data_IF_932405098025
#
_entry.id   IF_932405098025
#
_cell.length_a   1.000
_cell.length_b   1.000
_cell.length_c   1.000
_cell.angle_alpha   90.00
_cell.angle_beta   90.00
_cell.angle_gamma   90.00
#
_symmetry.space_group_name_H-M   'P 1'
#
loop_
_entity.id
_entity.type
_entity.pdbx_description
1 polymer ?
#
# COMPACT_ATOMS: atom_id res chain seq x y z
N UNK A 1 -5.39 -7.36 10.73
CA UNK A 1 -5.20 -6.83 11.78
C UNK A 1 -4.43 -7.55 12.40
N UNK A 2 -3.35 -6.67 13.43
CA UNK A 2 -1.75 -7.12 13.38
C UNK A 2 -1.78 -7.20 14.72
N UNK A 3 -0.55 -8.00 15.26
CA UNK A 3 -0.25 -7.71 17.09
C UNK A 3 1.15 -8.18 16.99
N UNK A 4 1.70 -7.17 17.67
CA UNK A 4 3.16 -7.00 18.24
C UNK A 4 3.60 -7.29 19.42
N UNK A 5 4.41 -8.04 19.26
CA UNK A 5 5.22 -8.28 20.77
C UNK A 5 5.62 -6.93 21.00
N UNK A 6 5.80 -6.86 22.25
CA UNK A 6 5.81 -4.96 22.53
C UNK A 6 7.23 -4.76 23.10
N UNK A 7 7.97 -5.79 23.34
CA UNK A 7 9.11 -5.41 24.08
C UNK A 7 10.03 -5.06 22.84
N UNK A 8 9.95 -6.42 21.73
CA UNK A 8 10.21 -6.05 20.30
C UNK A 8 10.45 -4.93 19.46
N UNK A 9 8.95 -4.66 19.92
CA UNK A 9 8.70 -3.26 19.50
C UNK A 9 8.98 -2.15 19.56
N UNK A 10 9.35 -1.77 20.71
CA UNK A 10 9.96 -1.19 21.04
C UNK A 10 11.91 -0.98 21.34
N UNK A 11 12.17 -2.11 21.24
CA UNK A 11 13.34 -2.58 21.48
C UNK A 11 13.96 -2.41 19.78
N UNK A 12 13.15 -2.12 18.75
CA UNK A 12 13.19 -1.70 17.24
C UNK A 12 13.14 -0.23 17.13
N UNK A 13 12.60 0.50 17.90
CA UNK A 13 11.92 1.30 17.91
C UNK A 13 11.25 2.20 17.83
N UNK A 14 10.29 1.09 17.20
CA UNK A 14 8.62 1.05 16.66
C UNK A 14 8.26 1.74 15.56
N UNK A 15 7.00 2.16 14.99
CA UNK A 15 7.06 2.42 13.43
C UNK A 15 7.97 3.43 13.09
N UNK A 16 8.23 3.60 12.06
CA UNK A 16 9.02 4.71 10.79
C UNK A 16 8.11 5.54 10.95
N UNK A 17 8.79 7.26 11.48
CA UNK A 17 7.60 8.33 11.42
C UNK A 17 7.30 8.86 10.30
N UNK A 18 8.18 8.58 9.32
CA UNK A 18 8.43 9.70 7.44
C UNK A 18 8.35 8.38 6.71
N UNK A 19 7.08 7.46 7.31
CA UNK A 19 6.57 6.75 6.18
C UNK A 19 5.06 7.34 5.35
N UNK A 20 5.05 7.74 4.25
CA UNK A 20 3.47 8.05 3.91
C UNK A 20 2.13 6.66 4.02
N UNK A 21 2.55 5.77 3.89
CA UNK A 21 2.13 4.45 3.92
C UNK A 21 2.63 3.12 4.64
N UNK A 22 2.41 2.19 5.07
CA UNK A 22 2.93 0.65 5.00
C UNK A 22 3.76 0.87 6.47
N UNK A 23 3.44 1.61 7.11
CA UNK A 23 4.56 1.56 8.34
C UNK A 23 4.51 0.49 9.20
N UNK A 24 3.23 -0.64 9.01
CA UNK A 24 3.44 -1.79 9.66
C UNK A 24 3.93 -3.07 8.73
N UNK A 25 4.23 -2.93 7.79
CA UNK A 25 5.06 -4.39 6.77
C UNK A 25 6.28 -3.64 6.97
N UNK A 26 6.48 -2.42 6.68
CA UNK A 26 8.23 -1.68 6.46
C UNK A 26 8.74 -2.39 7.91
N UNK A 27 8.17 -2.27 9.17
CA UNK A 27 8.40 -2.64 10.74
C UNK A 27 8.30 -4.17 10.49
N UNK A 28 7.41 -5.35 10.11
CA UNK A 28 7.87 -6.18 9.96
C UNK A 28 8.96 -6.59 8.67
N UNK A 29 9.07 -6.13 7.50
CA UNK A 29 10.39 -6.51 6.82
C UNK A 29 11.35 -6.03 7.59
N UNK A 30 11.79 -5.32 8.35
CA UNK A 30 12.95 -5.10 8.78
C UNK A 30 12.98 -6.01 9.92
N UNK A 31 12.15 -6.38 10.91
CA UNK A 31 11.81 -7.59 11.65
C UNK A 31 12.81 -8.51 11.57
N UNK A 32 12.09 -9.07 10.23
CA UNK A 32 12.22 -10.50 9.69
C UNK A 32 14.12 -10.86 9.07
N UNK A 33 14.06 -9.40 8.81
CA UNK A 33 15.82 -9.41 7.74
C UNK A 33 16.66 -8.92 8.62
N UNK A 34 16.17 -8.24 9.77
CA UNK A 34 17.31 -7.46 10.97
C UNK A 34 17.68 -8.66 12.33
N UNK A 35 16.80 -8.53 12.69
CA UNK A 35 16.62 -9.75 13.70
C UNK A 35 15.95 -10.42 13.92
N UNK A 36 15.80 -11.63 12.40
CA UNK A 36 15.34 -13.07 12.40
C UNK A 36 14.40 -13.17 13.43
N UNK A 37 13.46 -12.38 13.06
CA UNK A 37 12.25 -12.75 13.83
C UNK A 37 11.19 -13.07 12.57
N UNK A 38 10.29 -13.94 13.40
CA UNK A 38 9.03 -14.72 12.77
C UNK A 38 7.72 -13.80 12.35
N UNK A 39 7.30 -13.88 11.18
CA UNK A 39 5.67 -13.58 11.39
C UNK A 39 4.59 -14.40 11.08
N UNK A 40 3.80 -14.31 12.19
CA UNK A 40 2.93 -15.92 12.20
C UNK A 40 1.55 -15.25 11.31
N UNK A 41 0.83 -15.93 10.79
CA UNK A 41 -0.26 -15.50 9.60
C UNK A 41 -1.13 -16.94 10.64
N UNK A 42 -2.13 -15.72 11.54
CA UNK A 42 -3.32 -16.76 12.57
C UNK A 42 -4.13 -16.81 11.27
N UNK A 43 -4.91 -17.68 10.53
CA UNK A 43 -5.99 -17.50 10.23
C UNK A 43 -7.20 -17.22 10.70
N UNK A 44 -7.61 -18.00 11.69
CA UNK A 44 -8.50 -17.74 12.50
C UNK A 44 -9.05 -16.27 13.64
N UNK A 45 -8.06 -15.36 13.47
CA UNK A 45 -7.72 -14.35 13.99
C UNK A 45 -8.21 -13.07 12.33
N UNK A 46 -10.18 -13.11 12.74
CA UNK A 46 -10.92 -12.78 11.84
C UNK A 46 -11.33 -11.25 12.38
N UNK A 47 -11.05 -10.16 11.60
CA UNK A 47 -11.77 -8.71 11.84
C UNK A 47 -12.71 -8.43 10.37
N UNK A 48 -13.90 -8.00 10.70
CA UNK A 48 -14.48 -7.50 9.77
C UNK A 48 -13.93 -5.89 9.33
N UNK A 49 -13.69 -6.15 8.24
CA UNK A 49 -12.72 -4.32 8.03
C UNK A 49 -12.96 -3.89 7.06
N UNK A 50 -13.89 -3.00 6.72
CA UNK A 50 -14.65 -2.25 5.21
C UNK A 50 -13.92 -0.86 4.61
N UNK A 51 -14.15 -1.01 3.91
CA UNK A 51 -13.65 0.91 2.94
C UNK A 51 -14.40 0.95 2.05
N UNK A 52 -15.67 1.73 1.86
CA UNK A 52 -16.47 2.07 0.78
C UNK A 52 -15.40 3.60 0.06
N UNK A 53 -14.19 3.11 -0.11
CA UNK A 53 -13.87 4.27 -1.58
C UNK A 53 -14.23 4.12 -2.80
N UNK A 54 -14.26 5.30 -3.44
CA UNK A 54 -14.54 5.71 -4.52
C UNK A 54 -13.31 5.43 -5.76
N UNK A 55 -13.54 5.64 -6.97
CA UNK A 55 -12.50 5.52 -7.77
C UNK A 55 -11.17 6.28 -7.54
N UNK A 56 -11.55 7.73 -7.18
CA UNK A 56 -10.27 9.00 -7.24
C UNK A 56 -9.79 8.51 -5.55
N UNK A 57 -10.33 7.82 -4.51
CA UNK A 57 -9.95 7.44 -3.54
C UNK A 57 -9.13 6.03 -3.56
N UNK A 58 -9.49 5.31 -4.35
CA UNK A 58 -8.91 3.82 -4.38
C UNK A 58 -7.71 4.16 -5.28
N UNK A 59 -7.85 5.39 -6.37
CA UNK A 59 -6.26 5.78 -7.18
C UNK A 59 -5.27 6.06 -6.18
N UNK A 60 -5.91 7.00 -5.70
CA UNK A 60 -4.95 8.29 -4.18
C UNK A 60 -4.23 7.05 -3.53
N UNK A 61 -5.03 6.29 -2.83
CA UNK A 61 -4.37 5.34 -2.13
C UNK A 61 -3.24 4.58 -2.73
N UNK A 62 -3.70 3.74 -3.59
CA UNK A 62 -2.88 3.19 -4.16
C UNK A 62 -1.54 3.72 -4.69
N UNK A 63 -1.60 5.29 -5.15
CA UNK A 63 -0.44 6.38 -4.81
C UNK A 63 0.34 6.66 -4.17
N UNK A 64 -0.32 6.36 -2.93
CA UNK A 64 0.64 6.48 -1.75
C UNK A 64 0.80 5.41 -1.50
N UNK A 65 0.45 4.22 -1.43
CA UNK A 65 1.34 3.30 -1.16
C UNK A 65 2.29 2.51 -2.58
N UNK A 66 1.98 3.07 -3.32
CA UNK A 66 3.38 2.56 -4.26
C UNK A 66 4.62 3.64 -4.21
N UNK A 67 4.15 4.88 -3.84
CA UNK A 67 4.99 5.56 -3.07
C UNK A 67 6.19 5.42 -2.04
N UNK A 68 5.31 4.65 -1.07
CA UNK A 68 5.89 4.36 0.03
C UNK A 68 6.52 2.70 -0.32
N UNK A 69 6.31 1.61 -1.28
CA UNK A 69 7.18 1.09 -1.88
C UNK A 69 8.49 1.36 -2.39
N UNK A 70 8.50 1.98 -3.44
CA UNK A 70 9.39 3.24 -4.11
C UNK A 70 10.39 3.56 -2.84
N UNK A 71 9.87 3.89 -1.85
CA UNK A 71 10.94 4.76 -0.61
C UNK A 71 11.95 3.50 -0.08
N UNK A 72 11.30 2.61 0.05
CA UNK A 72 11.72 1.56 0.76
C UNK A 72 12.32 0.24 -0.37
N UNK A 73 12.60 0.22 -1.01
CA UNK A 73 13.07 -1.19 -2.14
C UNK A 73 13.64 -2.03 -1.17
N UNK A 74 14.61 -1.96 -0.33
CA UNK A 74 14.69 -2.79 1.08
C UNK A 74 13.92 -3.57 1.26
N UNK A 75 12.78 -3.58 1.58
CA UNK A 75 11.93 -4.14 1.87
C UNK A 75 11.09 -5.01 0.67
N UNK A 76 10.84 -4.19 -0.02
CA UNK A 76 9.62 -4.34 -1.16
C UNK A 76 10.25 -4.65 -2.90
N UNK A 77 11.21 -4.61 -2.78
CA UNK A 77 12.41 -4.52 -3.92
C UNK A 77 12.14 -6.15 -4.71
N UNK A 78 11.55 -7.11 -4.10
CA UNK A 78 11.41 -8.35 -4.13
C UNK A 78 10.12 -8.88 -4.51
N UNK A 79 8.99 -7.56 -3.93
CA UNK A 79 7.66 -8.19 -3.99
C UNK A 79 7.07 -8.07 -5.60
N UNK A 80 6.63 -8.82 -5.97
CA UNK A 80 5.87 -8.97 -7.43
C UNK A 80 4.13 -8.20 -7.32
N UNK A 81 4.17 -7.20 -6.65
CA UNK A 81 2.59 -6.52 -6.52
C UNK A 81 1.75 -6.27 -7.45
N UNK A 82 2.29 -6.02 -9.03
CA UNK A 82 1.68 -6.34 -9.93
C UNK A 82 1.25 -7.83 -10.40
N UNK A 83 1.91 -8.27 -10.65
CA UNK A 83 1.26 -9.83 -10.56
C UNK A 83 0.42 -10.23 -10.25
N UNK A 84 0.72 -10.52 -8.93
CA UNK A 84 -0.64 -10.80 -7.71
C UNK A 84 -1.64 -10.10 -7.75
N UNK A 85 -1.41 -8.55 -8.04
CA UNK A 85 -3.05 -7.94 -8.86
C UNK A 85 -3.75 -8.31 -9.84
N UNK A 86 -2.90 -8.57 -10.84
CA UNK A 86 -3.43 -8.98 -11.91
C UNK A 86 -4.36 -10.43 -12.01
N UNK A 87 -3.50 -11.22 -10.77
CA UNK A 87 -3.99 -12.56 -10.75
C UNK A 87 -5.28 -12.59 -10.06
N UNK A 88 -5.05 -11.56 -8.87
CA UNK A 88 -6.16 -11.43 -7.96
C UNK A 88 -7.93 -10.91 -8.91
N UNK A 89 -7.71 -9.99 -9.85
CA UNK A 89 -8.39 -9.04 -10.77
C UNK A 89 -8.94 -10.45 -11.92
N UNK A 90 -8.16 -11.58 -12.37
CA UNK A 90 -8.46 -12.80 -13.06
C UNK A 90 -9.80 -13.84 -12.31
N UNK A 91 -9.01 -13.93 -11.37
CA UNK A 91 -9.68 -15.07 -9.90
C UNK A 91 -11.21 -14.53 -9.79
N UNK A 92 -11.35 -12.64 -9.34
CA UNK A 92 -12.57 -12.15 -8.73
C UNK A 92 -13.49 -12.14 -10.46
N UNK A 93 -12.56 -12.07 -11.43
CA UNK A 93 -13.94 -11.95 -12.86
C UNK A 93 -14.75 -13.69 -12.56
N UNK A 94 -13.95 -14.48 -12.42
CA UNK A 94 -14.09 -16.03 -12.85
C UNK A 94 -15.21 -16.66 -12.12
N UNK A 95 -14.76 -15.93 -10.25
CA UNK A 95 -15.80 -15.95 -9.64
C UNK A 95 -17.37 -15.55 -9.49
N UNK A 96 -17.17 -14.11 -9.88
CA UNK A 96 -18.28 -13.33 -10.32
C UNK A 96 -19.31 -14.07 -11.29
N UNK A 97 -18.05 -14.86 -12.33
CA UNK A 97 -18.96 -15.77 -13.61
C UNK A 97 -19.88 -16.45 -12.88
N UNK A 98 -18.63 -17.51 -12.06
CA UNK A 98 -19.59 -18.55 -11.28
C UNK A 98 -20.66 -18.52 -10.27
N UNK A 99 -20.45 -17.19 -10.02
CA UNK A 99 -21.30 -16.84 -8.68
C UNK A 99 -22.76 -16.10 -9.45
N UNK A 100 -22.95 -16.12 -11.07
CA UNK A 100 -24.07 -15.44 -11.95
C UNK A 100 -24.31 -13.77 -11.62
N UNK A 101 -23.12 -13.90 -11.72
CA UNK A 101 -22.99 -12.16 -11.41
C UNK A 101 -22.26 -11.27 -12.33
N UNK A 102 -22.25 -11.77 -13.67
CA UNK A 102 -21.30 -11.28 -14.50
C UNK A 102 -21.35 -9.63 -15.11
N UNK A 103 -22.37 -8.97 -14.62
CA UNK A 103 -22.83 -7.52 -14.79
C UNK A 103 -22.20 -6.69 -13.94
N UNK A 104 -21.24 -7.46 -12.55
CA UNK A 104 -20.12 -6.80 -11.81
C UNK A 104 -18.93 -6.69 -12.49
N UNK A 105 -19.08 -7.48 -13.45
CA UNK A 105 -17.76 -7.28 -14.07
C UNK A 105 -16.87 -5.70 -14.56
N UNK A 106 -17.94 -6.00 -15.43
CA UNK A 106 -17.18 -4.05 -15.68
C UNK A 106 -16.62 -3.33 -14.95
N UNK A 107 -17.47 -3.14 -13.43
CA UNK A 107 -17.60 -2.08 -12.44
C UNK A 107 -15.92 -2.71 -11.43
N UNK A 108 -15.53 -4.13 -11.42
CA UNK A 108 -15.01 -4.63 -10.86
C UNK A 108 -13.22 -3.67 -12.12
N UNK A 109 -13.50 -3.93 -12.87
CA UNK A 109 -12.40 -3.75 -13.93
C UNK A 109 -12.24 -2.13 -13.67
N UNK A 110 -13.01 -1.80 -13.60
CA UNK A 110 -12.94 0.29 -13.66
C UNK A 110 -12.38 0.36 -12.53
N UNK A 111 -12.76 -0.44 -11.51
CA UNK A 111 -11.99 0.05 -10.29
C UNK A 111 -10.53 -0.44 -10.17
N UNK A 112 -10.18 -1.67 -10.85
CA UNK A 112 -9.33 -2.10 -10.58
C UNK A 112 -7.87 -1.57 -11.39
N UNK A 113 -8.43 -0.70 -12.75
CA UNK A 113 -7.67 0.32 -13.63
C UNK A 113 -7.42 1.64 -12.72
N UNK A 114 -8.73 2.02 -11.68
CA UNK A 114 -8.03 3.43 -11.05
C UNK A 114 -7.14 2.96 -9.53
N UNK A 115 -7.00 1.63 -9.83
CA UNK A 115 -5.51 1.25 -8.68
C UNK A 115 -4.46 1.18 -9.15
N UNK A 116 -4.70 0.39 -10.20
CA UNK A 116 -3.40 0.20 -11.07
C UNK A 116 -2.65 1.56 -11.98
N UNK A 117 -3.62 2.30 -12.33
CA UNK A 117 -2.83 3.58 -12.75
C UNK A 117 -2.58 4.67 -11.48
N UNK A 118 -3.54 4.95 -10.09
CA UNK A 118 -2.60 5.22 -8.97
C UNK A 118 -0.75 4.71 -8.49
N UNK A 119 -1.15 3.20 -8.90
CA UNK A 119 0.17 2.24 -8.18
C UNK A 119 1.28 2.90 -9.12
N UNK A 120 1.28 2.64 -10.58
CA UNK A 120 2.09 3.24 -11.32
C UNK A 120 2.51 4.65 -11.54
N UNK A 121 1.80 5.71 -11.32
CA UNK A 121 1.75 6.69 -10.77
C UNK A 121 2.94 7.38 -9.89
N UNK A 122 2.24 5.95 -8.33
CA UNK A 122 3.10 6.52 -7.43
C UNK A 122 4.58 5.39 -7.51
N UNK A 123 4.59 4.34 -8.06
CA UNK A 123 6.09 4.14 -8.14
C UNK A 123 6.86 5.33 -9.46
N UNK A 124 6.43 5.93 -10.39
CA UNK A 124 7.24 6.83 -10.86
C UNK A 124 7.15 8.51 -10.42
N UNK A 125 6.47 8.10 -9.19
CA UNK A 125 6.35 10.08 -8.27
C UNK A 125 7.53 10.81 -8.38
N UNK A 126 8.84 10.53 -8.63
CA UNK A 126 10.18 11.06 -8.60
C UNK A 126 10.47 11.71 -9.84
N UNK A 127 9.43 11.54 -11.47
CA UNK A 127 9.44 12.01 -12.23
C UNK A 127 7.98 13.32 -12.35
N UNK A 128 7.57 12.95 -11.18
CA UNK A 128 5.81 14.04 -11.24
C UNK A 128 6.20 15.20 -10.70
N UNK A 129 6.05 15.67 -11.29
CA UNK A 129 5.66 17.52 -10.76
C UNK A 129 5.09 17.74 -9.72
N UNK A 130 6.03 18.15 -8.42
CA UNK A 130 5.50 18.37 -7.12
C UNK A 130 3.76 18.68 -6.66
N UNK A 131 3.57 19.70 -7.49
CA UNK A 131 2.07 20.35 -7.99
C UNK A 131 1.14 18.60 -8.26
N UNK A 132 1.15 17.91 -9.14
CA UNK A 132 0.95 16.59 -9.57
C UNK A 132 0.73 15.58 -8.66
N UNK A 133 1.92 15.28 -7.98
CA UNK A 133 2.05 14.14 -6.45
C UNK A 133 1.08 14.86 -5.22
N UNK A 134 1.04 16.54 -5.31
CA UNK A 134 -0.38 16.72 -4.03
C UNK A 134 -1.38 16.48 -4.84
N UNK A 135 -1.64 16.07 -5.88
CA UNK A 135 -3.26 15.56 -5.97
C UNK A 135 -3.49 14.96 -6.43
N UNK A 136 -2.63 13.69 -6.57
CA UNK A 136 -2.19 12.67 -6.44
C UNK A 136 -2.52 11.52 -4.95
N UNK A 137 -1.94 12.16 -3.96
CA UNK A 137 -2.12 11.67 -2.84
C UNK A 137 -3.25 12.18 -2.53
N UNK A 138 -3.56 11.07 -1.50
CA UNK A 138 -4.56 11.31 0.15
C UNK A 138 -3.56 11.93 1.23
N UNK A 139 -2.22 12.02 1.46
CA UNK A 139 -2.10 12.64 2.49
C UNK A 139 -1.15 13.60 1.90
N UNK A 140 -1.09 15.04 2.03
CA UNK A 140 -0.88 16.24 1.66
C UNK A 140 -0.15 16.91 2.66
N UNK A 141 -0.58 16.75 4.06
CA UNK A 141 0.32 17.16 4.41
C UNK A 141 1.96 16.11 4.65
N UNK A 142 1.85 15.04 4.64
CA UNK A 142 3.21 14.20 4.55
C UNK A 142 4.19 15.03 3.44
N UNK A 143 3.58 15.67 2.48
CA UNK A 143 4.42 16.42 1.39
C UNK A 143 5.12 17.59 1.60
N UNK A 144 3.85 18.09 2.92
CA UNK A 144 4.48 19.69 3.01
C UNK A 144 5.25 19.65 4.06
N UNK A 145 5.71 19.03 4.48
CA UNK A 145 6.31 18.41 5.96
C UNK A 145 7.58 18.14 5.20
N UNK A 146 7.56 17.23 4.30
CA UNK A 146 8.56 16.78 3.88
C UNK A 146 9.40 17.73 2.53
N UNK A 147 9.12 18.66 2.70
CA UNK A 147 9.29 20.03 1.70
C UNK A 147 9.59 20.73 2.97
N UNK A 148 9.44 21.23 4.10
CA UNK A 148 9.73 22.32 4.73
C UNK A 148 11.18 21.52 5.59
N UNK A 149 11.15 20.30 5.81
CA UNK A 149 12.38 19.66 6.64
C UNK A 149 13.61 19.23 5.67
N UNK A 150 13.26 19.88 4.14
CA UNK A 150 14.33 19.25 2.88
C UNK A 150 15.28 20.66 2.89
N UNK A 151 14.47 22.36 3.16
CA UNK A 151 14.66 23.61 3.10
C UNK A 151 15.52 23.74 4.25
N UNK A 152 15.78 22.78 5.29
CA UNK A 152 16.88 22.84 5.97
C UNK A 152 18.28 22.29 6.34
N UNK A 153 18.54 21.87 5.10
CA UNK A 153 19.65 21.02 4.89
C UNK A 153 20.99 22.20 4.14
#
# INVERSE_FOLDING_TARGET
>A
CCAYDREKFWFQGGFIKNAIFNEDMIFAGKAVMEDDYAIAYVADAKVIHSHNYNCTQQFKRNFDLAVSQADHPEVFGGIRSESEGIRLVKQTAHYLSEQHKPWLIPGMFVKSGFKYMGYRMGKAYHMLPQWLVIKCTMNREYWLEKKEGGDRR
#
